data_IF_208921898975
#
_entry.id   IF_208921898975
#
_cell.length_a   1.000
_cell.length_b   1.000
_cell.length_c   1.000
_cell.angle_alpha   90.00
_cell.angle_beta   90.00
_cell.angle_gamma   90.00
#
_symmetry.space_group_name_H-M   'P 1'
#
loop_
_entity.id
_entity.type
_entity.pdbx_description
1 polymer ?
#
# COMPACT_ATOMS: atom_id res chain seq x y z
N UNK A 1 -4.79 -66.42 41.07
CA UNK A 1 -3.58 -65.24 40.64
C UNK A 1 -4.68 -64.66 39.61
N UNK A 2 -4.82 -62.95 39.70
CA UNK A 2 -5.42 -62.16 38.83
C UNK A 2 -4.73 -60.73 38.79
N UNK A 3 -4.47 -60.62 37.46
CA UNK A 3 -3.52 -59.78 37.20
C UNK A 3 -4.29 -58.16 36.62
N UNK A 4 -4.16 -57.36 37.62
CA UNK A 4 -4.90 -56.05 37.06
C UNK A 4 -3.74 -55.15 36.24
N UNK A 5 -4.00 -54.90 34.92
CA UNK A 5 -3.72 -54.25 33.78
C UNK A 5 -4.01 -52.54 34.19
N UNK A 6 -2.89 -51.89 34.74
CA UNK A 6 -3.16 -50.73 34.50
C UNK A 6 -2.96 -49.66 33.31
N UNK A 7 -3.89 -48.89 32.84
CA UNK A 7 -3.87 -48.59 31.32
C UNK A 7 -3.12 -46.92 31.89
N UNK A 8 -1.98 -46.37 31.57
CA UNK A 8 -1.18 -45.28 32.17
C UNK A 8 -2.33 -44.26 30.16
N UNK A 9 -3.44 -43.63 30.20
CA UNK A 9 -3.35 -42.44 29.70
C UNK A 9 -2.62 -41.47 30.20
N UNK A 10 -1.66 -41.26 28.82
CA UNK A 10 -0.94 -40.31 28.26
C UNK A 10 -1.57 -38.76 28.05
N UNK A 11 -1.76 -37.56 28.65
CA UNK A 11 -2.55 -36.61 28.11
C UNK A 11 -1.27 -35.87 27.00
N UNK A 12 -1.55 -35.63 25.96
CA UNK A 12 -0.45 -34.72 25.27
C UNK A 12 -1.01 -33.49 25.18
N UNK A 13 -0.35 -31.93 25.83
CA UNK A 13 -0.70 -31.05 25.75
C UNK A 13 -0.15 -30.29 24.51
N UNK A 14 -0.94 -30.47 23.63
CA UNK A 14 -0.14 -29.16 23.00
C UNK A 14 -0.14 -28.01 22.74
N UNK A 15 1.07 -27.67 22.87
CA UNK A 15 1.19 -26.08 22.75
C UNK A 15 1.43 -25.16 21.65
N UNK A 16 0.04 -24.75 21.98
CA UNK A 16 0.11 -23.60 20.60
C UNK A 16 0.61 -22.52 20.67
N UNK A 17 1.99 -22.15 20.04
CA UNK A 17 3.00 -21.16 20.54
C UNK A 17 2.23 -19.96 19.56
N UNK A 18 1.19 -19.27 20.08
CA UNK A 18 0.69 -17.81 19.35
C UNK A 18 2.06 -17.30 18.83
N UNK A 19 2.56 -17.54 17.81
CA UNK A 19 3.65 -16.52 16.75
C UNK A 19 2.86 -15.10 17.43
N UNK A 20 2.76 -14.12 18.37
CA UNK A 20 3.05 -12.55 18.30
C UNK A 20 3.59 -11.84 17.30
N UNK A 21 3.25 -11.81 16.23
CA UNK A 21 4.18 -10.87 15.30
C UNK A 21 3.85 -9.25 16.31
N UNK A 22 5.35 -8.76 16.05
CA UNK A 22 5.65 -8.00 16.33
C UNK A 22 4.53 -6.41 16.18
N UNK A 23 3.62 -6.03 16.81
CA UNK A 23 2.49 -5.41 15.77
C UNK A 23 3.05 -3.46 16.14
N UNK A 24 4.28 -3.50 16.36
CA UNK A 24 4.67 -2.25 16.34
C UNK A 24 5.39 -1.74 14.64
N UNK A 25 5.88 -3.38 13.75
CA UNK A 25 6.27 -2.95 12.23
C UNK A 25 4.86 -2.64 11.57
N UNK A 26 3.74 -2.88 11.64
CA UNK A 26 2.77 -2.74 10.62
C UNK A 26 1.62 -1.22 11.00
N UNK A 27 2.65 -0.41 11.72
CA UNK A 27 1.69 1.17 11.77
C UNK A 27 2.45 1.68 11.06
N UNK A 28 1.90 3.00 10.76
CA UNK A 28 2.31 4.17 10.43
C UNK A 28 3.82 4.43 11.11
N UNK A 29 4.29 5.42 10.50
CA UNK A 29 5.37 5.64 11.44
C UNK A 29 5.23 7.12 12.12
N UNK A 30 6.23 8.26 13.05
CA UNK A 30 5.46 8.86 14.10
C UNK A 30 4.86 10.10 13.15
N UNK A 31 5.06 10.66 11.75
CA UNK A 31 4.57 11.62 11.25
C UNK A 31 2.76 11.15 10.47
N UNK A 32 3.30 9.87 10.42
CA UNK A 32 1.45 9.65 9.87
C UNK A 32 2.30 8.56 8.65
N UNK A 33 3.63 8.58 8.21
CA UNK A 33 3.47 8.23 6.76
C UNK A 33 3.48 6.45 6.95
N UNK A 34 2.41 6.30 5.81
CA UNK A 34 2.37 4.81 5.43
C UNK A 34 3.61 4.38 4.83
N UNK A 35 4.12 2.88 5.43
CA UNK A 35 5.79 2.53 5.11
C UNK A 35 5.49 1.29 4.97
N UNK A 36 4.39 0.92 4.50
CA UNK A 36 4.50 -0.54 4.40
C UNK A 36 3.25 -1.03 3.01
N UNK A 37 3.98 -1.32 1.62
CA UNK A 37 3.23 -1.30 0.80
C UNK A 37 3.58 -2.52 -0.12
N UNK A 38 2.68 -3.32 -0.86
CA UNK A 38 3.04 -4.02 -2.06
C UNK A 38 2.79 -3.49 -3.07
N UNK A 39 4.02 -3.45 -3.37
CA UNK A 39 4.26 -2.85 -5.37
C UNK A 39 3.85 -3.78 -6.47
N UNK A 40 3.99 -3.10 -7.50
CA UNK A 40 3.66 -3.56 -8.73
C UNK A 40 4.08 -2.67 -9.90
N UNK A 41 5.59 -2.83 -10.15
CA UNK A 41 6.17 -1.92 -11.32
C UNK A 41 7.49 -2.70 -12.16
N UNK A 42 8.02 -2.14 -12.56
CA UNK A 42 7.49 -0.96 -14.12
C UNK A 42 6.10 -1.04 -15.02
N UNK A 43 5.20 -0.52 -14.91
CA UNK A 43 4.47 -1.07 -16.08
C UNK A 43 4.72 0.26 -17.09
N UNK A 44 5.11 -0.15 -18.11
CA UNK A 44 5.20 0.53 -19.46
C UNK A 44 3.80 1.80 -19.76
N UNK A 45 3.94 3.08 -20.29
CA UNK A 45 2.88 3.40 -20.68
C UNK A 45 1.73 2.93 -22.07
N UNK A 46 2.55 1.95 -22.45
CA UNK A 46 1.66 1.32 -23.63
C UNK A 46 1.45 2.11 -24.73
N UNK A 47 0.45 2.60 -24.90
CA UNK A 47 -0.30 3.90 -26.02
C UNK A 47 -0.40 4.68 -25.26
N UNK A 48 -0.04 5.13 -23.92
CA UNK A 48 0.21 6.66 -23.53
C UNK A 48 1.31 7.22 -24.27
N UNK A 49 0.77 8.38 -24.62
CA UNK A 49 1.63 9.30 -24.89
C UNK A 49 2.54 10.66 -24.04
N UNK A 50 2.22 10.73 -22.76
CA UNK A 50 2.24 11.00 -21.63
C UNK A 50 2.29 10.65 -20.07
N UNK A 51 2.71 11.66 -19.20
CA UNK A 51 2.18 11.08 -18.04
C UNK A 51 0.52 11.24 -17.55
N UNK A 52 0.24 12.05 -17.50
CA UNK A 52 -1.33 12.56 -17.70
C UNK A 52 -2.40 11.65 -17.99
N UNK A 53 -1.79 11.49 -19.68
CA UNK A 53 -2.37 10.20 -20.22
C UNK A 53 -2.40 8.33 -19.29
N UNK A 54 -1.42 8.67 -19.42
CA UNK A 54 -1.01 7.28 -18.89
C UNK A 54 -1.41 7.34 -17.33
N UNK A 55 -1.76 7.87 -16.38
CA UNK A 55 -2.75 8.74 -15.54
C UNK A 55 -3.92 7.95 -15.88
N UNK A 56 -4.46 8.27 -16.40
CA UNK A 56 -6.27 8.24 -17.01
C UNK A 56 -6.07 7.19 -17.46
N UNK A 57 -5.61 6.01 -18.26
CA UNK A 57 -5.50 4.33 -18.54
C UNK A 57 -5.48 4.07 -17.04
N UNK A 58 -6.33 2.69 -17.59
CA UNK A 58 -6.17 1.80 -16.61
C UNK A 58 -5.15 0.96 -17.07
N UNK A 59 -3.76 0.85 -16.41
CA UNK A 59 -2.63 -0.29 -17.26
C UNK A 59 -3.11 -1.61 -16.59
N UNK A 60 -3.50 -2.28 -15.61
CA UNK A 60 -4.64 -3.36 -15.37
C UNK A 60 -5.86 -3.14 -15.17
N UNK A 61 -6.53 -3.85 -15.65
CA UNK A 61 -8.14 -3.69 -15.31
C UNK A 61 -8.86 -4.26 -13.92
N UNK A 62 -9.23 -3.62 -13.46
CA UNK A 62 -9.66 -2.92 -12.36
C UNK A 62 -8.84 -2.30 -11.32
N UNK A 63 -8.04 -1.42 -11.66
CA UNK A 63 -6.63 -0.52 -10.29
C UNK A 63 -7.36 -0.03 -9.44
N UNK A 64 -8.65 0.30 -9.61
CA UNK A 64 -9.62 1.17 -7.82
C UNK A 64 -9.83 -0.17 -7.19
N UNK A 65 -10.20 -1.27 -7.64
CA UNK A 65 -10.19 -2.49 -6.61
C UNK A 65 -9.20 -3.47 -6.46
N UNK A 66 -8.08 -3.11 -6.73
CA UNK A 66 -6.82 -4.18 -6.20
C UNK A 66 -7.14 -4.76 -4.73
N UNK A 67 -6.86 -5.85 -4.53
CA UNK A 67 -6.51 -6.93 -3.39
C UNK A 67 -5.21 -7.72 -3.54
N UNK A 68 -4.09 -7.53 -4.47
CA UNK A 68 -3.19 -8.12 -4.33
C UNK A 68 -2.77 -8.98 -3.08
N UNK A 69 -2.05 -9.86 -3.29
CA UNK A 69 -1.14 -10.56 -1.89
C UNK A 69 0.37 -10.81 -2.87
N UNK A 70 1.10 -10.65 -1.66
CA UNK A 70 2.56 -10.94 -2.07
C UNK A 70 2.61 -11.82 -2.78
N UNK A 71 3.69 -11.84 -4.06
CA UNK A 71 3.50 -13.41 -5.00
C UNK A 71 2.48 -13.26 -6.16
N UNK A 72 1.60 -12.38 -5.79
CA UNK A 72 0.25 -12.22 -7.04
C UNK A 72 0.92 -11.75 -8.47
N UNK A 73 0.81 -12.89 -9.47
CA UNK A 73 0.97 -12.24 -10.60
C UNK A 73 -0.06 -11.38 -11.89
N UNK A 74 0.80 -10.47 -12.56
CA UNK A 74 -0.22 -9.87 -13.32
C UNK A 74 0.42 -10.03 -14.60
N UNK A 75 -0.16 -10.11 -15.91
CA UNK A 75 0.21 -10.14 -16.85
C UNK A 75 -0.11 -8.59 -17.44
N UNK A 76 1.33 -7.94 -18.32
CA UNK A 76 1.02 -6.62 -18.65
C UNK A 76 2.06 -6.41 -20.09
N UNK A 77 1.67 -6.78 -21.28
CA UNK A 77 1.44 -7.38 -22.67
C UNK A 77 2.29 -8.77 -22.70
N UNK A 78 3.51 -8.74 -22.78
CA UNK A 78 4.08 -9.57 -22.96
C UNK A 78 5.14 -10.09 -21.73
N UNK A 79 4.99 -9.71 -20.37
CA UNK A 79 5.81 -9.59 -19.27
C UNK A 79 4.47 -10.01 -18.38
N UNK A 80 5.23 -10.85 -17.38
CA UNK A 80 4.47 -10.85 -15.79
C UNK A 80 5.18 -9.90 -14.79
N UNK A 81 4.54 -9.36 -14.26
CA UNK A 81 4.81 -8.55 -13.05
C UNK A 81 4.18 -9.34 -11.90
N UNK A 82 5.21 -9.00 -10.53
CA UNK A 82 5.13 -9.81 -9.58
C UNK A 82 4.66 -9.11 -8.19
N UNK A 83 3.69 -8.91 -7.28
CA UNK A 83 3.56 -8.63 -6.00
C UNK A 83 4.47 -8.23 -5.45
N UNK A 84 5.40 -7.29 -5.00
CA UNK A 84 6.48 -7.55 -4.32
C UNK A 84 6.09 -6.68 -2.78
N UNK A 85 6.51 -6.56 -1.48
CA UNK A 85 6.88 -5.82 -0.56
C UNK A 85 7.52 -4.97 -0.24
N UNK A 86 7.15 -3.83 -0.20
CA UNK A 86 8.23 -2.72 0.26
C UNK A 86 8.28 -2.15 0.99
N UNK A 87 9.09 -1.41 2.08
CA UNK A 87 9.19 -0.61 3.25
C UNK A 87 10.50 0.17 3.36
N UNK A 88 9.90 1.20 2.81
CA UNK A 88 11.05 2.53 2.35
C UNK A 88 11.76 2.77 3.68
N UNK A 89 12.99 3.22 3.54
CA UNK A 89 13.43 4.15 4.68
C UNK A 89 13.45 5.26 5.72
N UNK A 90 12.67 6.23 4.61
CA UNK A 90 12.24 7.18 4.49
C UNK A 90 10.51 7.31 3.86
N UNK A 91 9.88 8.52 4.46
CA UNK A 91 8.99 8.60 3.89
C UNK A 91 8.44 8.31 2.64
N UNK A 92 9.09 8.47 1.87
CA UNK A 92 9.07 8.49 0.36
C UNK A 92 9.34 7.14 -0.04
N UNK A 93 8.06 6.08 -0.93
CA UNK A 93 8.12 5.39 -1.77
C UNK A 93 8.86 5.27 -2.78
N UNK A 94 10.31 5.45 -3.13
CA UNK A 94 11.03 5.70 -4.34
C UNK A 94 11.35 4.08 -5.11
N UNK A 95 10.02 4.46 -6.30
CA UNK A 95 10.31 3.30 -7.14
C UNK A 95 11.64 2.88 -7.89
N UNK A 96 12.09 4.02 -8.27
CA UNK A 96 13.19 3.81 -8.83
C UNK A 96 14.53 2.72 -7.92
N UNK A 97 14.55 3.01 -6.63
CA UNK A 97 15.57 2.11 -5.73
C UNK A 97 14.47 0.74 -5.06
N UNK A 98 13.13 0.90 -5.42
CA UNK A 98 12.86 -0.64 -5.46
C UNK A 98 13.13 -0.98 -6.41
N UNK A 99 13.29 -0.90 -7.48
CA UNK A 99 13.54 -1.32 -8.95
C UNK A 99 15.32 -1.68 -9.13
N UNK A 100 15.81 -1.28 -8.20
CA UNK A 100 17.35 -1.03 -8.27
C UNK A 100 17.98 -0.58 -9.73
N UNK A 101 17.37 0.37 -10.52
CA UNK A 101 17.23 0.69 -11.63
C UNK A 101 16.35 2.19 -11.99
N UNK A 102 17.16 3.33 -12.13
CA UNK A 102 16.26 4.43 -13.11
C UNK A 102 15.27 3.59 -14.11
N UNK A 103 13.74 4.25 -14.29
CA UNK A 103 12.99 3.52 -14.99
C UNK A 103 12.06 4.86 -15.58
N UNK A 104 11.87 5.15 -16.53
CA UNK A 104 10.94 6.31 -17.14
C UNK A 104 9.78 5.64 -18.14
N UNK A 105 8.82 6.58 -18.54
CA UNK A 105 7.71 5.98 -19.02
C UNK A 105 6.72 5.08 -18.56
N UNK A 106 6.52 5.04 -17.30
CA UNK A 106 6.61 3.58 -16.43
C UNK A 106 5.46 4.80 -15.39
N UNK A 107 4.19 3.04 -15.10
CA UNK A 107 3.26 3.37 -13.83
C UNK A 107 3.46 2.50 -13.38
N UNK A 108 3.74 2.63 -11.72
CA UNK A 108 4.12 2.07 -10.67
C UNK A 108 2.59 2.02 -9.88
N UNK A 109 2.34 0.63 -9.40
CA UNK A 109 0.53 1.11 -8.16
C UNK A 109 1.87 0.08 -6.77
N UNK A 110 1.11 1.15 -5.86
CA UNK A 110 1.48 0.55 -4.54
C UNK A 110 0.22 0.10 -3.55
N UNK A 111 -0.16 -0.81 -2.76
CA UNK A 111 -0.96 -1.33 -2.54
C UNK A 111 -1.00 -1.24 -0.81
N UNK A 112 -2.00 -1.18 -0.19
CA UNK A 112 -1.87 -1.71 1.39
C UNK A 112 -3.45 -1.48 2.07
N UNK A 113 -3.26 -2.49 3.06
CA UNK A 113 -4.42 -2.40 3.55
C UNK A 113 -4.95 -1.57 4.84
N UNK A 114 -5.38 -0.76 5.07
CA UNK A 114 -5.55 -0.41 6.60
C UNK A 114 -6.44 -0.49 7.54
N UNK A 115 -6.39 -1.58 8.59
CA UNK A 115 -6.83 -1.73 9.34
C UNK A 115 -7.46 -1.11 10.85
N UNK A 116 -8.85 -0.82 11.17
CA UNK A 116 -9.32 -0.03 11.86
C UNK A 116 -10.09 -0.41 13.16
N UNK A 117 -9.58 -0.47 14.17
CA UNK A 117 -10.53 -0.88 15.30
C UNK A 117 -12.36 -0.41 15.44
N UNK A 118 -12.23 0.70 14.73
CA UNK A 118 -13.44 1.80 14.63
C UNK A 118 -13.05 2.47 13.28
N UNK A 119 -14.63 2.92 13.02
CA UNK A 119 -14.23 3.85 12.17
C UNK A 119 -13.61 5.19 12.46
N UNK A 120 -12.49 5.67 11.51
CA UNK A 120 -12.24 7.21 11.50
C UNK A 120 -12.64 8.34 10.61
N UNK A 121 -12.94 9.18 10.85
CA UNK A 121 -13.76 10.27 10.56
C UNK A 121 -13.24 11.72 10.03
N UNK A 122 -13.11 12.18 8.99
CA UNK A 122 -12.50 13.55 9.10
C UNK A 122 -11.39 13.60 9.06
N UNK A 123 -10.97 12.84 8.42
CA UNK A 123 -9.57 12.87 8.08
C UNK A 123 -9.13 14.07 6.91
N UNK A 124 -7.89 14.31 6.84
CA UNK A 124 -7.59 14.82 5.36
C UNK A 124 -6.10 14.01 5.44
N UNK A 125 -6.06 13.19 4.02
CA UNK A 125 -5.23 12.58 3.49
C UNK A 125 -4.18 13.67 2.65
N UNK A 126 -2.63 13.43 2.76
CA UNK A 126 -1.87 14.25 2.13
C UNK A 126 -0.89 13.38 1.90
N UNK A 127 -0.70 13.90 0.20
CA UNK A 127 -0.31 13.16 -0.89
C UNK A 127 1.10 14.00 -1.07
N UNK A 128 2.20 13.24 -1.61
CA UNK A 128 3.32 13.95 -2.16
C UNK A 128 3.40 12.95 -3.57
N UNK A 129 4.07 13.49 -4.77
CA UNK A 129 4.40 12.56 -5.77
C UNK A 129 5.48 12.95 -7.07
N UNK A 130 6.31 12.23 -7.50
CA UNK A 130 6.61 12.57 -8.24
C UNK A 130 6.94 11.44 -9.41
N UNK A 131 5.90 11.61 -10.75
CA UNK A 131 5.21 12.70 -10.75
C UNK A 131 4.17 12.64 -10.45
N UNK A 132 3.37 12.44 -11.99
CA UNK A 132 1.63 12.53 -12.05
C UNK A 132 0.92 11.43 -10.74
N UNK A 133 -0.13 11.55 -9.82
CA UNK A 133 -0.55 10.36 -9.25
C UNK A 133 -1.99 10.22 -9.19
N UNK A 134 -2.77 9.51 -8.81
CA UNK A 134 -3.90 8.88 -8.20
C UNK A 134 -4.16 7.82 -6.74
N UNK A 135 -5.04 8.41 -6.09
CA UNK A 135 -5.59 7.37 -4.89
C UNK A 135 -6.78 6.99 -4.94
N UNK A 136 -7.41 5.59 -4.67
CA UNK A 136 -8.19 5.18 -4.31
C UNK A 136 -8.26 4.78 -3.06
N UNK A 137 -9.27 4.57 -2.34
CA UNK A 137 -10.02 4.40 -1.20
C UNK A 137 -10.96 3.45 -1.42
N UNK A 138 -11.08 2.01 -0.98
CA UNK A 138 -12.44 0.90 -1.11
C UNK A 138 -12.77 1.05 -2.68
N UNK A 139 -12.13 1.33 -3.39
CA UNK A 139 -12.44 0.92 -5.26
C UNK A 139 -13.05 2.84 -5.28
N UNK A 140 -13.03 3.57 -4.28
CA UNK A 140 -13.64 5.18 -5.10
C UNK A 140 -12.33 6.09 -5.17
N UNK A 141 -11.94 6.27 -6.05
CA UNK A 141 -10.69 8.19 -6.22
C UNK A 141 -10.75 8.77 -5.45
N UNK A 142 -10.43 9.17 -4.95
CA UNK A 142 -10.49 10.09 -4.16
C UNK A 142 -9.34 11.23 -3.91
N UNK A 143 -8.39 11.13 -4.89
CA UNK A 143 -7.25 12.07 -5.03
C UNK A 143 -6.65 11.78 -6.93
N UNK A 144 -6.51 13.26 -7.86
CA UNK A 144 -5.62 13.19 -8.97
C UNK A 144 -5.04 14.22 -9.02
N UNK A 145 -3.74 13.83 -9.37
CA UNK A 145 -3.18 15.32 -9.74
C UNK A 145 -2.47 14.54 -11.25
N UNK A 146 -2.47 15.34 -12.44
CA UNK A 146 -2.25 15.30 -13.59
C UNK A 146 -0.76 15.93 -14.08
N UNK A 147 -0.20 16.98 -13.00
CA UNK A 147 0.82 17.73 -13.71
C UNK A 147 2.08 17.25 -13.27
N UNK A 148 3.29 17.08 -13.61
CA UNK A 148 4.60 16.51 -13.98
C UNK A 148 5.32 17.15 -12.66
N UNK A 149 5.87 16.92 -11.69
CA UNK A 149 6.53 17.75 -10.75
C UNK A 149 6.77 16.92 -9.71
N UNK A 150 8.26 17.27 -8.98
CA UNK A 150 8.59 16.37 -8.61
C UNK A 150 7.95 16.11 -6.63
N UNK A 151 8.74 15.41 -6.24
CA UNK A 151 7.56 14.78 -4.78
C UNK A 151 8.33 15.91 -3.86
N UNK A 152 6.81 16.03 -3.03
CA UNK A 152 7.53 16.90 -1.76
C UNK A 152 6.25 16.43 -0.43
N UNK A 153 6.78 16.47 0.92
CA UNK A 153 5.81 15.81 1.97
C UNK A 153 4.42 16.96 1.93
N UNK A 154 3.52 16.80 1.71
CA UNK A 154 1.85 17.32 2.03
C UNK A 154 1.53 18.06 0.98
N UNK A 155 2.24 17.93 -0.38
CA UNK A 155 2.07 18.63 -1.45
C UNK A 155 0.40 19.01 -1.88
N UNK A 156 -0.30 18.31 -1.66
CA UNK A 156 -1.74 17.91 -1.88
C UNK A 156 -2.31 17.64 -0.67
N UNK A 157 -3.53 18.32 -0.58
CA UNK A 157 -4.56 17.71 0.74
C UNK A 157 -5.92 17.28 0.18
N UNK A 158 -6.58 16.02 0.78
CA UNK A 158 -7.63 15.65 0.04
C UNK A 158 -8.61 15.51 1.37
N UNK A 159 -9.64 16.50 1.62
CA UNK A 159 -10.38 16.64 3.05
C UNK A 159 -11.50 15.72 3.17
N UNK A 160 -12.36 15.24 4.34
CA UNK A 160 -13.11 14.05 4.34
C UNK A 160 -13.38 12.99 3.67
N UNK A 161 -12.18 13.05 4.46
CA UNK A 161 -11.58 11.18 4.30
C UNK A 161 -12.25 10.12 5.78
N UNK A 162 -12.21 8.75 5.52
CA UNK A 162 -13.02 8.40 6.42
C UNK A 162 -12.80 6.96 6.42
N UNK A 163 -11.67 6.42 7.23
CA UNK A 163 -11.59 5.10 7.15
C UNK A 163 -12.48 4.12 7.78
N UNK A 164 -13.35 3.15 7.11
CA UNK A 164 -14.15 2.31 7.95
C UNK A 164 -13.70 1.39 8.73
N UNK A 165 -14.51 1.31 10.06
CA UNK A 165 -14.17 0.04 11.01
C UNK A 165 -13.92 -1.28 10.11
N UNK A 166 -12.64 -1.95 10.59
CA UNK A 166 -12.44 -3.29 9.22
C UNK A 166 -11.33 -2.84 8.45
N UNK A 167 -11.09 -3.90 7.26
CA UNK A 167 -9.98 -3.02 6.44
C UNK A 167 -10.68 -2.33 5.25
N UNK A 168 -9.39 -1.49 5.16
CA UNK A 168 -9.60 -0.64 3.96
C UNK A 168 -8.71 -0.96 2.75
N UNK A 169 -9.06 -0.81 1.54
CA UNK A 169 -7.82 -1.21 0.89
C UNK A 169 -7.60 0.39 -0.20
N UNK A 170 -6.43 0.56 0.03
CA UNK A 170 -5.64 2.03 -0.37
C UNK A 170 -4.65 1.46 -1.61
N UNK A 171 -5.07 2.41 -2.56
CA UNK A 171 -4.56 1.88 -3.86
C UNK A 171 -3.54 3.15 -3.87
N UNK A 172 -2.56 3.59 -4.45
CA UNK A 172 -1.74 4.68 -4.90
C UNK A 172 -1.02 3.99 -6.04
N UNK A 173 -1.30 4.76 -7.54
CA UNK A 173 -0.57 5.17 -8.79
C UNK A 173 -0.13 6.06 -8.86
N UNK A 174 1.09 5.86 -8.95
CA UNK A 174 2.57 6.91 -9.32
C UNK A 174 2.83 6.73 -10.65
N UNK A 175 2.76 7.79 -11.51
CA UNK A 175 3.19 7.87 -12.75
C UNK A 175 4.87 7.84 -12.78
N UNK A 176 5.87 8.11 -13.32
CA UNK A 176 6.94 8.49 -14.28
C UNK A 176 7.14 8.69 -15.19
N UNK A 177 7.27 9.49 -15.73
CA UNK A 177 8.06 10.34 -16.97
C UNK A 177 9.24 10.22 -17.36
N UNK A 178 10.03 11.02 -15.83
CA UNK A 178 11.55 10.72 -16.30
C UNK A 178 12.52 10.85 -14.98
N UNK A 179 13.44 11.00 -14.89
CA UNK A 179 14.28 11.13 -13.59
C UNK A 179 13.57 10.43 -12.06
N UNK A 180 13.53 11.19 -11.17
CA UNK A 180 12.96 10.45 -9.84
C UNK A 180 11.76 9.81 -10.22
N UNK A 181 11.07 8.57 -9.53
CA UNK A 181 10.21 8.38 -9.64
C UNK A 181 9.67 7.86 -8.02
N UNK A 182 9.36 8.48 -7.28
CA UNK A 182 8.77 8.91 -5.77
C UNK A 182 7.36 8.66 -5.36
N UNK A 183 6.89 8.45 -4.43
CA UNK A 183 5.78 8.93 -3.85
C UNK A 183 5.09 9.27 -2.49
N UNK A 184 4.44 9.60 -1.40
CA UNK A 184 4.49 9.84 -0.01
C UNK A 184 2.91 9.54 0.46
N UNK A 185 2.26 9.18 1.47
CA UNK A 185 0.78 9.24 1.74
C UNK A 185 1.07 9.26 3.23
N UNK A 186 0.15 9.85 3.84
CA UNK A 186 -0.42 10.13 5.79
C UNK A 186 -1.66 10.47 5.28
N UNK A 187 -2.21 10.14 6.64
CA UNK A 187 -3.39 10.82 7.19
C UNK A 187 -3.45 11.86 8.46
N UNK A 188 -3.97 12.91 8.19
CA UNK A 188 -3.67 13.69 9.81
C UNK A 188 -5.50 13.75 10.33
N UNK A 189 -5.34 14.45 11.33
CA UNK A 189 -6.83 14.99 11.48
C UNK A 189 -7.06 16.30 11.27
N UNK A 190 -8.27 16.78 11.66
CA UNK A 190 -8.86 18.44 11.82
C UNK A 190 -8.15 19.33 12.36
N UNK A 191 -7.03 19.12 12.99
CA UNK A 191 -5.90 19.89 13.83
C UNK A 191 -4.37 19.69 12.92
N UNK A 192 -4.46 18.83 12.12
CA UNK A 192 -2.99 18.29 11.17
C UNK A 192 -2.39 17.54 11.28
N UNK A 193 -2.96 17.31 13.06
CA UNK A 193 -1.57 16.20 13.51
C UNK A 193 -1.55 14.45 12.67
N UNK A 194 -0.57 14.05 13.06
CA UNK A 194 -0.48 12.50 12.61
C UNK A 194 -1.69 11.73 12.99
N UNK A 195 -2.37 10.64 11.93
CA UNK A 195 -2.87 9.78 12.57
C UNK A 195 -2.60 8.93 12.24
N UNK A 196 -1.89 7.89 13.64
CA UNK A 196 -1.21 6.49 13.92
C UNK A 196 -1.94 5.27 14.30
N UNK A 197 -3.57 5.64 14.43
CA UNK A 197 -4.19 4.77 15.16
C UNK A 197 -4.77 3.61 14.76
N UNK A 198 -4.33 2.92 13.21
CA UNK A 198 -5.14 2.39 12.51
C UNK A 198 -3.19 1.03 12.18
N UNK A 199 -3.78 -0.31 11.56
CA UNK A 199 -2.23 -0.78 10.94
C UNK A 199 -2.64 -0.94 9.77
N UNK A 200 -1.29 -0.95 9.38
CA UNK A 200 -0.71 -1.46 7.78
C UNK A 200 -0.74 -2.63 7.69
N UNK A 201 -1.44 -3.19 7.25
CA UNK A 201 -1.17 -4.83 6.59
C UNK A 201 -0.75 -5.01 4.73
N UNK A 202 -0.34 -6.18 4.57
CA UNK A 202 -0.13 -6.22 3.30
C UNK A 202 -0.78 -7.76 2.92
N UNK A 203 -1.85 -7.98 3.42
CA UNK A 203 -3.41 -8.79 3.22
C UNK A 203 -4.31 -8.46 3.53
N UNK A 204 -5.31 -8.53 2.61
CA UNK A 204 -6.37 -8.00 2.70
C UNK A 204 -7.24 -8.74 3.57
#
# INVERSE_FOLDING_TARGET
>A
MRSTLLATVGIVVLLVAAVRADDTSNKPDEEGFIRNWLVLAPLPFGEAQNGAEALGKEQVAGEAKFQPKEGDKVKVGDKELTWKPAKPESHLLDFNAFLGNQTEDSVGYAVCYLVTDDEIKDLTMKTGSDDQAKVYLNGKQIFKNEEARPADKDQDSTPDVTLKKGVNTLVFKVVNEKMDWSGCLRFTDKDGKPVTNFKVSLKP
#
